data_IF_419887391763
#
_entry.id   IF_419887391763
#
_cell.length_a   1.000
_cell.length_b   1.000
_cell.length_c   1.000
_cell.angle_alpha   90.00
_cell.angle_beta   90.00
_cell.angle_gamma   90.00
#
_symmetry.space_group_name_H-M   'P 1'
#
loop_
_entity.id
_entity.type
_entity.pdbx_description
1 polymer ?
#
# COMPACT_ATOMS: atom_id res chain seq x y z
N UNK A 1 1.00 -4.30 5.50
CA UNK A 1 0.67 -3.67 3.62
C UNK A 1 0.16 -2.21 3.84
N UNK A 2 -0.48 -1.89 5.04
CA UNK A 2 -0.90 -0.53 4.89
C UNK A 2 -0.35 0.50 5.64
N UNK A 3 0.87 -0.30 6.17
CA UNK A 3 1.71 0.41 6.95
C UNK A 3 2.94 1.04 6.70
N UNK A 4 3.59 -0.25 5.53
CA UNK A 4 4.68 -0.12 5.06
C UNK A 4 4.73 -0.09 3.42
N UNK A 5 3.47 -0.04 2.71
CA UNK A 5 3.68 -0.01 1.40
C UNK A 5 3.88 -0.42 0.46
N UNK A 6 4.41 -1.96 0.77
CA UNK A 6 4.95 -2.49 -0.14
C UNK A 6 4.26 -3.31 -0.63
N UNK A 7 4.65 -4.20 -1.77
CA UNK A 7 3.84 -5.04 -2.71
C UNK A 7 3.63 -5.97 -2.05
N UNK A 8 2.85 -7.33 -1.72
CA UNK A 8 2.66 -8.03 -1.65
C UNK A 8 3.77 -9.81 -1.93
N UNK A 9 4.25 -9.14 -2.91
CA UNK A 9 5.82 -10.45 -3.44
C UNK A 9 6.87 -10.12 -2.34
N UNK A 10 6.85 -8.58 -2.24
CA UNK A 10 7.85 -8.38 -1.27
C UNK A 10 7.54 -8.69 0.23
N UNK A 11 6.37 -8.20 0.62
CA UNK A 11 5.65 -8.43 1.90
C UNK A 11 5.60 -9.74 2.87
N UNK A 12 5.58 -10.88 2.06
CA UNK A 12 5.61 -12.07 1.92
C UNK A 12 6.36 -12.94 2.09
N UNK A 13 8.02 -12.61 1.70
CA UNK A 13 9.06 -12.66 1.74
C UNK A 13 10.15 -11.82 3.12
N UNK A 14 9.14 -11.15 3.91
CA UNK A 14 10.05 -10.37 5.01
C UNK A 14 10.28 -11.70 6.27
N UNK A 15 11.68 -11.03 6.10
CA UNK A 15 11.95 -12.40 7.64
C UNK A 15 12.80 -11.05 8.67
N UNK A 16 12.76 -12.41 9.84
CA UNK A 16 13.56 -11.53 11.14
C UNK A 16 14.86 -10.46 10.39
N UNK A 17 15.59 -11.47 9.63
CA UNK A 17 16.86 -10.69 8.94
C UNK A 17 16.63 -9.82 8.59
N UNK A 18 15.91 -9.19 8.14
CA UNK A 18 14.71 -7.83 7.41
C UNK A 18 14.60 -6.87 8.65
N UNK A 19 14.53 -6.86 9.49
CA UNK A 19 14.27 -6.37 10.45
C UNK A 19 15.54 -5.40 11.72
N UNK A 20 15.01 -4.38 11.59
CA UNK A 20 16.43 -3.78 12.71
C UNK A 20 15.24 -2.39 13.14
N UNK A 21 16.47 -2.22 14.48
CA UNK A 21 15.80 -1.25 15.22
C UNK A 21 16.48 -0.01 15.12
N UNK A 22 15.94 1.30 15.04
CA UNK A 22 16.85 2.51 14.60
C UNK A 22 16.86 2.84 15.70
N UNK A 23 17.75 4.13 16.46
CA UNK A 23 18.06 4.82 17.48
C UNK A 23 16.92 5.08 18.29
N UNK A 24 15.63 5.19 17.65
CA UNK A 24 14.75 5.96 18.45
C UNK A 24 13.67 5.14 18.80
N UNK A 25 14.06 3.54 19.12
CA UNK A 25 13.37 2.19 18.98
C UNK A 25 11.92 1.96 17.59
N UNK A 26 12.25 2.65 16.40
CA UNK A 26 11.36 2.42 15.46
C UNK A 26 12.00 1.26 14.50
N UNK A 27 10.76 0.22 14.04
CA UNK A 27 11.65 -0.60 13.75
C UNK A 27 11.20 -0.48 12.22
N UNK A 28 12.82 -0.53 11.68
CA UNK A 28 13.20 -0.58 10.08
C UNK A 28 12.84 -1.68 9.61
N UNK A 29 12.52 -1.79 8.15
CA UNK A 29 12.31 -3.30 7.48
C UNK A 29 13.40 -3.43 5.59
N UNK A 30 14.44 -3.51 5.96
CA UNK A 30 15.55 -3.37 5.08
C UNK A 30 14.94 -4.94 4.11
N UNK A 31 14.39 -4.02 2.27
CA UNK A 31 13.62 -4.93 1.63
C UNK A 31 14.59 -3.72 0.09
N UNK A 32 14.95 -5.58 -0.69
CA UNK A 32 15.11 -5.25 -1.77
C UNK A 32 13.74 -5.48 -2.64
N UNK A 33 13.52 -4.72 -3.55
CA UNK A 33 12.02 -4.44 -4.20
C UNK A 33 12.42 -5.72 -5.49
N UNK A 34 11.57 -6.94 -5.48
CA UNK A 34 11.21 -7.70 -6.83
C UNK A 34 11.60 -7.45 -7.95
N UNK A 35 10.52 -6.56 -7.73
CA UNK A 35 10.28 -5.57 -9.32
C UNK A 35 11.14 -4.92 -9.95
N UNK A 36 11.69 -4.00 -8.62
CA UNK A 36 12.13 -3.15 -9.45
C UNK A 36 13.84 -3.00 -8.83
N UNK A 37 14.40 -3.84 -7.72
CA UNK A 37 15.26 -3.98 -7.70
C UNK A 37 15.58 -2.71 -6.70
N UNK A 38 14.85 -2.36 -6.22
CA UNK A 38 15.29 -0.76 -5.48
C UNK A 38 15.56 -1.46 -3.80
N UNK A 39 16.41 -0.79 -3.30
CA UNK A 39 16.53 -0.86 -1.96
C UNK A 39 15.97 0.05 -1.15
N UNK A 40 14.64 -0.17 -0.38
CA UNK A 40 13.72 0.62 0.47
C UNK A 40 13.81 0.02 2.20
N UNK A 41 13.64 0.92 2.79
CA UNK A 41 14.18 0.83 4.00
C UNK A 41 12.24 1.21 5.23
N UNK A 42 10.89 1.09 4.83
CA UNK A 42 10.34 1.10 5.42
C UNK A 42 10.37 1.41 6.97
N UNK A 43 9.45 1.81 7.47
CA UNK A 43 9.57 2.22 8.88
C UNK A 43 7.87 1.76 9.55
N UNK A 44 7.77 0.90 10.56
CA UNK A 44 6.76 0.55 11.48
C UNK A 44 7.08 1.98 12.70
N UNK A 45 6.04 2.36 12.77
CA UNK A 45 5.80 3.84 13.65
C UNK A 45 5.02 3.56 14.87
N UNK A 46 3.80 2.71 14.24
CA UNK A 46 2.82 2.06 15.23
C UNK A 46 3.64 1.07 16.42
N UNK A 47 3.38 1.74 17.87
CA UNK A 47 3.86 0.67 18.70
C UNK A 47 2.91 -0.86 18.76
N UNK A 48 1.76 -0.69 18.50
CA UNK A 48 0.18 -1.40 18.42
C UNK A 48 0.79 -2.76 17.63
N UNK A 49 1.40 -2.25 16.16
CA UNK A 49 1.92 -3.11 15.25
C UNK A 49 3.16 -3.38 15.45
N UNK A 50 3.82 -2.88 15.64
CA UNK A 50 5.25 -3.45 16.54
C UNK A 50 4.89 -4.43 17.91
N UNK A 51 4.11 -4.71 18.67
CA UNK A 51 4.42 -5.29 19.44
C UNK A 51 3.29 -6.64 18.80
N UNK A 52 2.49 -6.72 18.09
CA UNK A 52 1.88 -7.77 17.34
C UNK A 52 2.54 -7.93 16.29
N UNK A 53 3.62 -7.98 16.07
CA UNK A 53 4.44 -8.73 14.45
C UNK A 53 6.01 -8.54 15.35
N UNK A 54 6.32 -8.02 15.93
CA UNK A 54 7.05 -8.46 16.78
C UNK A 54 7.96 -8.85 18.09
N UNK A 55 8.99 -10.07 18.35
CA UNK A 55 9.44 -10.28 17.31
C UNK A 55 9.14 -11.32 16.83
N UNK A 56 7.79 -12.21 16.56
CA UNK A 56 7.49 -13.23 15.96
C UNK A 56 6.81 -13.02 15.08
N UNK A 57 7.27 -12.99 14.03
CA UNK A 57 6.38 -12.86 12.44
C UNK A 57 5.74 -13.69 12.07
N UNK A 58 4.34 -13.12 11.66
CA UNK A 58 3.09 -14.30 11.20
C UNK A 58 3.94 -15.56 10.14
N UNK A 59 3.77 -16.83 10.22
CA UNK A 59 3.73 -17.54 9.65
C UNK A 59 3.40 -17.09 7.81
N UNK A 60 4.72 -17.32 6.87
CA UNK A 60 4.10 -17.73 5.49
C UNK A 60 2.98 -17.67 4.94
N UNK A 61 2.20 -16.94 4.09
CA UNK A 61 1.20 -17.49 3.26
C UNK A 61 1.18 -16.81 1.63
N UNK A 62 0.55 -17.88 0.74
CA UNK A 62 0.77 -17.18 -0.48
C UNK A 62 0.28 -16.50 -1.00
N UNK A 63 0.51 -15.52 -2.00
CA UNK A 63 -0.36 -14.07 -2.26
C UNK A 63 -2.37 -14.38 -2.26
N UNK A 64 -2.07 -15.30 -2.97
CA UNK A 64 -3.53 -16.22 -2.83
C UNK A 64 -4.65 -15.95 -1.80
N UNK A 65 -3.79 -16.83 -0.75
CA UNK A 65 -4.45 -16.78 0.74
C UNK A 65 -4.17 -15.66 1.26
N UNK A 66 -3.51 -14.80 1.37
CA UNK A 66 -3.45 -13.40 1.39
C UNK A 66 -4.76 -12.21 1.15
N UNK A 67 -4.81 -12.28 -0.43
CA UNK A 67 -6.02 -11.36 -0.77
C UNK A 67 -7.39 -12.16 -0.45
N UNK A 68 -7.31 -13.75 -0.24
CA UNK A 68 -8.56 -14.09 0.27
C UNK A 68 -8.85 -13.73 1.67
N UNK A 69 -7.99 -14.02 2.67
CA UNK A 69 -8.28 -13.15 3.96
C UNK A 69 -8.38 -11.82 4.23
N UNK A 70 -8.02 -11.27 3.37
CA UNK A 70 -7.78 -9.75 3.02
C UNK A 70 -9.58 -9.27 3.09
N UNK A 71 -10.12 -10.01 1.98
CA UNK A 71 -11.47 -9.73 1.41
C UNK A 71 -12.15 -10.37 2.85
N UNK A 72 -11.73 -11.17 3.56
CA UNK A 72 -12.87 -11.75 4.15
C UNK A 72 -12.76 -10.71 5.63
N UNK A 73 -11.54 -10.27 5.81
CA UNK A 73 -11.67 -9.18 7.13
C UNK A 73 -11.86 -7.79 6.61
N UNK A 74 -12.16 -7.62 5.12
CA UNK A 74 -12.90 -6.55 4.70
C UNK A 74 -14.21 -6.41 5.02
N UNK A 75 -14.91 -7.83 4.50
CA UNK A 75 -16.38 -8.05 4.68
C UNK A 75 -16.77 -8.01 6.40
N UNK A 76 -16.26 -8.72 7.41
CA UNK A 76 -15.80 -8.49 8.38
C UNK A 76 -16.09 -7.50 8.77
N UNK A 77 -15.18 -6.16 8.70
CA UNK A 77 -15.24 -4.57 8.71
C UNK A 77 -16.08 -4.10 7.86
N UNK A 78 -17.15 -4.70 7.57
CA UNK A 78 -18.50 -3.94 6.80
C UNK A 78 -17.96 -2.74 5.48
N UNK A 79 -17.01 -3.35 4.62
CA UNK A 79 -16.33 -2.76 3.15
C UNK A 79 -17.47 -3.00 2.63
N UNK A 80 -18.96 -3.12 2.34
CA UNK A 80 -19.81 -3.95 1.68
C UNK A 80 -20.16 -2.80 0.65
N UNK A 81 -20.21 -1.31 0.52
CA UNK A 81 -20.69 -0.43 -0.42
C UNK A 81 -20.71 -1.11 -1.38
N UNK A 82 -21.86 -1.17 -2.80
CA UNK A 82 -21.47 -1.17 -4.17
C UNK A 82 -20.89 -0.51 -4.65
N UNK A 83 -19.86 -1.12 -5.46
CA UNK A 83 -19.17 -0.22 -6.11
C UNK A 83 -18.95 -0.85 -7.64
N UNK A 84 -18.82 0.01 -8.48
CA UNK A 84 -18.91 -0.42 -9.81
C UNK A 84 -17.41 -0.58 -10.50
N UNK A 85 -16.90 -1.70 -10.81
CA UNK A 85 -15.85 -1.87 -11.58
C UNK A 85 -16.00 -2.90 -13.03
N UNK A 86 -14.42 -3.17 -12.83
CA UNK A 86 -13.78 -4.40 -13.56
C UNK A 86 -13.11 -5.86 -12.94
N UNK A 87 -13.77 -6.65 -12.87
CA UNK A 87 -13.38 -7.74 -12.99
C UNK A 87 -13.20 -9.39 -14.25
N UNK A 88 -12.37 -9.67 -13.42
CA UNK A 88 -11.88 -10.94 -14.82
C UNK A 88 -12.79 -11.72 -14.51
N UNK A 89 -13.63 -12.62 -15.97
CA UNK A 89 -14.64 -13.53 -15.90
C UNK A 89 -13.35 -14.91 -16.17
N UNK A 90 -13.20 -15.53 -15.21
CA UNK A 90 -12.48 -16.68 -15.01
C UNK A 90 -12.78 -17.68 -16.34
N UNK A 91 -14.14 -17.99 -16.82
CA UNK A 91 -14.77 -18.59 -17.89
C UNK A 91 -13.90 -17.68 -18.89
N UNK A 92 -14.50 -16.57 -19.14
CA UNK A 92 -13.98 -16.16 -20.46
C UNK A 92 -12.70 -14.95 -20.64
N UNK A 93 -12.01 -15.21 -20.16
CA UNK A 93 -10.54 -14.58 -20.12
C UNK A 93 -10.47 -13.05 -20.14
N UNK A 94 -12.12 -12.35 -20.36
CA UNK A 94 -11.98 -11.00 -20.06
C UNK A 94 -12.52 -9.91 -19.03
N UNK A 95 -12.34 -9.54 -18.91
CA UNK A 95 -12.49 -8.38 -18.25
C UNK A 95 -14.29 -7.53 -18.12
N UNK A 96 -14.48 -7.75 -17.45
CA UNK A 96 -16.54 -7.91 -17.55
C UNK A 96 -16.64 -6.41 -16.41
N UNK A 97 -17.42 -5.21 -17.01
CA UNK A 97 -17.96 -4.50 -15.64
C UNK A 97 -18.90 -4.91 -14.83
N UNK A 98 -18.95 -5.04 -13.49
CA UNK A 98 -19.57 -6.00 -12.56
C UNK A 98 -19.81 -4.57 -11.48
N UNK A 99 -21.04 -4.83 -10.61
CA UNK A 99 -21.15 -4.03 -9.61
C UNK A 99 -21.14 -5.30 -8.39
N UNK A 100 -20.36 -5.05 -7.82
CA UNK A 100 -20.18 -5.82 -6.48
C UNK A 100 -20.01 -5.11 -5.21
N UNK A 101 -19.71 -5.46 -3.79
CA UNK A 101 -19.41 -5.13 -2.51
C UNK A 101 -18.16 -4.52 -2.33
N UNK A 102 -17.51 -3.90 -2.22
CA UNK A 102 -16.16 -3.04 -2.52
C UNK A 102 -15.13 -3.98 -2.19
N UNK A 103 -15.60 -4.81 -0.90
CA UNK A 103 -14.20 -5.63 -0.10
C UNK A 103 -13.93 -6.78 -1.16
N UNK A 104 -15.22 -7.28 -2.26
CA UNK A 104 -14.69 -8.33 -3.41
C UNK A 104 -14.10 -6.96 -4.47
N UNK A 105 -13.48 -6.53 -4.48
CA UNK A 105 -12.80 -6.04 -5.66
C UNK A 105 -11.43 -5.46 -5.10
N UNK A 106 -11.27 -5.44 -3.60
CA UNK A 106 -9.91 -5.30 -3.25
C UNK A 106 -9.44 -6.07 -3.39
N UNK A 107 -7.86 -5.97 -3.52
CA UNK A 107 -6.56 -6.73 -3.19
C UNK A 107 -5.32 -6.14 -2.97
N UNK A 108 -4.23 -6.98 -2.49
CA UNK A 108 -3.29 -6.57 -1.75
C UNK A 108 -3.07 -5.33 -2.39
N UNK A 109 -2.71 -4.76 -3.64
CA UNK A 109 -2.32 -3.48 -4.43
C UNK A 109 -3.14 -2.42 -3.72
N UNK A 110 -3.93 -2.46 -3.32
CA UNK A 110 -5.15 -1.15 -2.67
C UNK A 110 -4.76 -1.00 -1.12
N UNK A 111 -3.87 -1.78 -0.76
CA UNK A 111 -3.40 -1.71 0.96
C UNK A 111 -2.29 -0.95 0.60
N UNK A 112 -1.21 -1.25 -0.29
CA UNK A 112 -0.13 -0.31 -0.84
C UNK A 112 -0.76 1.11 -1.43
N UNK A 113 -1.74 1.35 -1.89
CA UNK A 113 -2.20 2.71 -2.66
C UNK A 113 -3.07 3.66 -1.28
N UNK A 114 -3.92 2.78 -0.64
CA UNK A 114 -3.75 3.24 0.99
C UNK A 114 -2.92 3.75 1.80
N UNK A 115 -1.80 3.11 1.70
CA UNK A 115 -0.19 3.72 2.20
C UNK A 115 0.27 5.26 1.52
N UNK A 116 0.41 5.21 0.12
CA UNK A 116 0.93 5.86 -0.38
C UNK A 116 -0.41 7.17 -0.61
N UNK A 117 -2.10 7.25 -0.62
CA UNK A 117 -2.72 8.06 -0.20
C UNK A 117 -2.95 8.74 1.01
N UNK A 118 -3.00 8.24 1.95
CA UNK A 118 -2.64 8.67 3.34
C UNK A 118 -1.63 9.48 4.00
N UNK A 119 -0.86 9.01 3.80
CA UNK A 119 0.51 9.69 3.46
C UNK A 119 0.82 11.13 2.50
N UNK A 120 0.07 10.93 1.83
CA UNK A 120 0.21 12.19 0.63
C UNK A 120 -0.03 12.84 1.31
N UNK A 121 0.52 14.53 1.01
CA UNK A 121 0.55 15.50 1.60
C UNK A 121 1.12 15.82 3.31
N UNK A 122 1.10 15.03 3.50
CA UNK A 122 2.32 14.86 4.90
C UNK A 122 2.93 14.41 5.14
N UNK A 123 3.82 13.75 4.30
CA UNK A 123 5.26 13.36 3.36
C UNK A 123 5.57 13.83 2.29
N UNK A 124 7.06 14.80 2.20
CA UNK A 124 7.30 14.65 0.78
C UNK A 124 7.13 13.62 -0.44
N UNK A 125 6.26 14.05 -1.33
CA UNK A 125 5.99 12.99 -2.41
C UNK A 125 7.35 12.24 -3.05
N UNK A 126 8.92 12.97 -2.95
CA UNK A 126 10.12 11.97 -3.31
C UNK A 126 10.07 11.17 -2.10
N UNK A 127 9.57 11.11 -0.60
CA UNK A 127 10.15 10.18 0.15
C UNK A 127 9.02 8.64 -0.21
N UNK A 128 7.39 8.88 -0.47
CA UNK A 128 6.40 8.73 -0.79
C UNK A 128 6.94 7.60 -1.85
N UNK A 129 7.53 8.10 -2.90
CA UNK A 129 7.68 7.64 -4.25
C UNK A 129 9.43 6.80 -4.05
N UNK A 130 10.65 6.91 -3.14
CA UNK A 130 11.06 6.24 -2.82
C UNK A 130 10.35 4.96 -2.07
N UNK A 131 9.55 5.05 -1.14
CA UNK A 131 9.11 3.89 0.33
C UNK A 131 8.20 3.07 -0.99
N UNK A 132 7.67 3.41 -2.11
CA UNK A 132 6.52 2.99 -2.74
C UNK A 132 7.84 2.20 -4.34
N UNK A 133 8.97 2.72 -4.46
CA UNK A 133 9.62 2.30 -5.80
C UNK A 133 8.52 2.60 -7.10
N UNK A 134 8.36 3.93 -7.17
CA UNK A 134 8.00 5.03 -8.27
C UNK A 134 9.00 6.12 -8.36
N UNK A 135 9.26 5.78 -9.92
CA UNK A 135 10.92 6.48 -10.46
C UNK A 135 9.92 7.58 -11.08
N UNK A 136 8.89 8.28 -11.20
CA UNK A 136 7.91 9.19 -11.87
C UNK A 136 6.84 9.84 -11.17
N UNK A 137 7.02 10.93 -10.84
CA UNK A 137 5.82 11.47 -9.88
C UNK A 137 4.46 11.53 -10.90
N UNK A 138 4.52 11.69 -11.99
CA UNK A 138 3.26 11.64 -12.87
C UNK A 138 2.76 10.66 -12.94
N UNK A 139 3.34 9.47 -12.64
CA UNK A 139 3.10 8.03 -12.36
C UNK A 139 2.54 7.58 -11.29
N UNK A 140 3.16 7.94 -10.21
CA UNK A 140 2.71 8.00 -8.96
C UNK A 140 1.32 8.97 -8.25
N UNK A 141 1.13 10.20 -8.99
CA UNK A 141 -0.27 10.80 -8.81
C UNK A 141 -0.98 10.26 -9.58
N UNK A 142 -0.75 9.24 -10.46
CA UNK A 142 -1.77 8.64 -11.61
C UNK A 142 -2.08 7.94 -10.27
N UNK A 143 -1.23 6.90 -9.77
CA UNK A 143 -1.11 5.53 -9.14
C UNK A 143 -2.22 5.84 -8.10
N UNK A 144 -2.39 7.59 -7.26
CA UNK A 144 -3.17 7.59 -6.09
C UNK A 144 -4.21 8.35 -6.53
N UNK A 145 -4.65 8.23 -7.77
CA UNK A 145 -5.56 9.14 -8.16
C UNK A 145 -5.60 10.42 -7.95
N UNK A 146 -4.45 11.45 -8.38
CA UNK A 146 -3.75 12.79 -8.06
C UNK A 146 -4.35 12.93 -9.38
N UNK A 147 -3.71 12.60 -10.37
CA UNK A 147 -3.22 12.95 -11.61
C UNK A 147 -4.49 13.91 -12.70
N UNK A 148 -5.65 13.64 -12.09
CA UNK A 148 -6.68 14.52 -13.22
C UNK A 148 -7.46 15.70 -11.68
N UNK A 149 -6.62 16.10 -10.52
CA UNK A 149 -6.89 17.09 -9.84
C UNK A 149 -6.13 18.17 -10.28
N UNK A 150 -6.76 19.00 -11.18
CA UNK A 150 -6.38 20.27 -11.86
C UNK A 150 -6.31 21.31 -10.73
N UNK A 151 -6.55 21.14 -9.73
CA UNK A 151 -6.58 22.46 -8.15
C UNK A 151 -5.13 21.93 -7.85
N UNK A 152 -4.86 21.23 -7.70
CA UNK A 152 -3.85 20.01 -6.82
C UNK A 152 -2.73 21.18 -6.87
N UNK A 153 -1.77 21.40 -7.66
CA UNK A 153 -1.25 22.44 -8.11
C UNK A 153 -1.30 23.64 -7.46
N UNK A 154 -2.05 24.33 -7.90
CA UNK A 154 -2.14 25.51 -7.23
C UNK A 154 -2.74 25.48 -5.41
N UNK A 155 -3.28 25.23 -5.32
CA UNK A 155 -3.53 24.39 -3.79
C UNK A 155 -2.37 24.23 -2.99
N UNK A 156 -1.53 23.41 -3.58
CA UNK A 156 -0.45 23.22 -2.90
C UNK A 156 0.87 24.61 -3.26
N UNK A 157 0.67 25.32 -4.04
CA UNK A 157 1.48 26.63 -4.39
C UNK A 157 0.74 27.52 -2.84
N UNK A 158 -0.37 27.88 -3.23
CA UNK A 158 -0.66 28.56 -2.39
C UNK A 158 -0.30 27.76 -0.76
N UNK A 159 -0.32 27.04 -1.03
CA UNK A 159 0.33 26.59 0.75
C UNK A 159 1.55 27.02 1.21
N UNK A 160 2.31 26.46 0.09
CA UNK A 160 3.90 26.79 0.32
C UNK A 160 4.02 28.34 0.63
N UNK A 161 3.69 29.01 -0.20
CA UNK A 161 3.55 30.76 0.15
C UNK A 161 3.01 31.14 1.37
N UNK A 162 2.00 30.46 2.10
CA UNK A 162 1.26 30.98 3.11
C UNK A 162 2.10 30.06 4.61
N UNK A 163 3.15 29.53 4.66
CA UNK A 163 3.63 28.71 5.77
C UNK A 163 4.80 29.43 5.96
#
# INVERSE_FOLDING_TARGET
GVSIGQRISDLIEITKDNIRVNKDGYLMIDIVQKKTGSEVSPVIADKEIIDQVYPDLPYKISEQKFNKYMKMVCKEALIDKIVKGYKMNNKTKRKELVNLPKYEMLSSHDLRRSFATNYFDKVPTSILMNLTGHNKESTFLEYIGKSQDKDYYADAFIKAIQS
#
